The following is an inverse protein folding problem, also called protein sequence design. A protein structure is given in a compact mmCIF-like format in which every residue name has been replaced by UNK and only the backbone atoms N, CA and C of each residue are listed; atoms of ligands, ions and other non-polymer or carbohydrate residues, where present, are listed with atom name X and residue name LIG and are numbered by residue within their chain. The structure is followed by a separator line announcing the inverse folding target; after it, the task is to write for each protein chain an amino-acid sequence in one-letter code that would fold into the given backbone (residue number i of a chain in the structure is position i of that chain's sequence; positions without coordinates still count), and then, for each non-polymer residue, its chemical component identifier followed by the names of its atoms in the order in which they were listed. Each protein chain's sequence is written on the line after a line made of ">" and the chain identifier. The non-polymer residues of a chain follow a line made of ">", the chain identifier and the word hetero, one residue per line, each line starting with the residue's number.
data_IF_053463026333
#
_entry.id   IF_053463026333
#
_cell.length_a   1.000
_cell.length_b   1.000
_cell.length_c   1.000
_cell.angle_alpha   90.00
_cell.angle_beta   90.00
_cell.angle_gamma   90.00
#
_symmetry.space_group_name_H-M   'P 1'
#
loop_
_entity.id
_entity.type
_entity.pdbx_description
1 polymer ?
#
# COMPACT_ATOMS: atom_id res chain seq x y z
N UNK A 1 6.99 1.09 -14.45
CA UNK A 1 5.56 0.72 -14.64
C UNK A 1 4.51 1.47 -15.39
N UNK A 2 3.65 1.07 -15.55
CA UNK A 2 2.67 1.89 -16.44
C UNK A 2 1.42 1.91 -16.22
N UNK A 3 0.84 2.95 -16.26
CA UNK A 3 -0.98 2.96 -15.91
C UNK A 3 -1.60 1.60 -16.05
N UNK A 4 -1.80 1.36 -17.67
CA UNK A 4 -2.07 0.11 -17.34
C UNK A 4 -2.14 -1.12 -16.69
N UNK A 5 -1.44 -1.45 -16.10
CA UNK A 5 -0.70 -2.29 -14.69
C UNK A 5 -1.37 -1.99 -13.86
N UNK A 6 -2.05 -0.85 -13.52
CA UNK A 6 -2.37 -0.44 -12.33
C UNK A 6 -3.93 -0.41 -12.90
N UNK A 7 -4.45 0.18 -13.89
CA UNK A 7 -6.32 0.17 -14.58
C UNK A 7 -5.94 -1.91 -14.49
N UNK A 8 -5.41 -2.59 -14.30
CA UNK A 8 -5.88 -4.31 -14.45
C UNK A 8 -6.01 -4.49 -12.96
N UNK A 9 -5.35 -3.87 -12.22
CA UNK A 9 -5.69 -4.33 -10.65
C UNK A 9 -6.59 -3.63 -10.19
N UNK A 10 -6.84 -2.36 -10.35
CA UNK A 10 -8.18 -1.36 -10.50
C UNK A 10 -9.49 -2.40 -10.43
N UNK A 11 -9.73 -2.73 -11.47
CA UNK A 11 -10.86 -3.92 -12.21
C UNK A 11 -11.52 -5.27 -11.18
N UNK A 12 -10.02 -5.15 -10.37
CA UNK A 12 -10.53 -6.72 -9.41
C UNK A 12 -10.82 -5.78 -8.48
N UNK A 13 -10.59 -4.38 -7.64
CA UNK A 13 -10.46 -3.97 -6.78
C UNK A 13 -12.16 -3.10 -6.71
N UNK A 14 -13.36 -3.63 -5.75
CA UNK A 14 -14.55 -3.27 -5.37
C UNK A 14 -14.62 -2.29 -4.73
N UNK A 15 -13.79 -1.58 -4.00
CA UNK A 15 -13.87 -0.66 -3.16
C UNK A 15 -12.94 0.46 -3.70
N UNK A 16 -14.16 1.48 -3.96
CA UNK A 16 -13.30 2.77 -4.94
C UNK A 16 -11.81 3.64 -3.37
N UNK A 17 -11.64 3.09 -2.09
CA UNK A 17 -10.76 3.72 -1.53
C UNK A 17 -9.64 2.51 -1.14
N UNK A 18 -9.77 1.66 -1.95
CA UNK A 18 -8.97 0.43 -2.16
C UNK A 18 -7.96 0.83 -3.36
N UNK A 19 -8.71 1.60 -4.33
CA UNK A 19 -7.84 1.83 -5.82
C UNK A 19 -7.00 2.37 -5.81
N UNK A 20 -5.93 2.02 -6.53
CA UNK A 20 -4.51 2.53 -6.82
C UNK A 20 -4.31 3.68 -7.90
N UNK A 21 -3.75 4.87 -7.45
CA UNK A 21 -3.76 6.04 -8.81
C UNK A 21 -2.27 6.14 -8.44
N UNK A 22 -1.70 7.67 -9.36
CA UNK A 22 -0.71 8.57 -9.37
C UNK A 22 -0.70 9.15 -8.58
N UNK A 23 -0.29 9.82 -7.32
CA UNK A 23 -0.42 11.88 -6.72
C UNK A 23 0.45 12.36 -7.36
N UNK A 24 1.46 12.03 -8.60
CA UNK A 24 2.25 13.08 -9.11
C UNK A 24 4.10 12.83 -8.46
N UNK A 25 4.11 12.15 -7.43
CA UNK A 25 5.11 11.61 -6.87
C UNK A 25 5.53 10.04 -6.63
N UNK A 26 4.09 9.58 -6.28
CA UNK A 26 4.21 8.03 -6.38
C UNK A 26 2.95 7.12 -6.36
N UNK A 27 3.10 5.81 -6.26
CA UNK A 27 1.62 5.32 -6.39
C UNK A 27 1.11 4.87 -5.10
N UNK A 28 -0.07 5.69 -4.63
CA UNK A 28 -0.63 5.59 -3.60
C UNK A 28 -2.70 5.42 -3.28
N UNK A 29 -2.98 5.04 -2.51
CA UNK A 29 -4.51 4.79 -2.39
C UNK A 29 -5.20 5.78 -0.91
N UNK A 30 -6.68 5.56 -0.70
CA UNK A 30 -7.00 6.01 0.37
C UNK A 30 -7.16 5.29 1.27
N UNK A 31 -7.14 4.23 1.10
CA UNK A 31 -6.68 2.91 2.05
C UNK A 31 -5.27 3.05 2.76
N UNK A 32 -4.46 3.40 2.37
CA UNK A 32 -3.27 3.47 3.39
C UNK A 32 -3.14 5.08 4.27
N UNK A 33 -4.06 5.59 3.68
CA UNK A 33 -4.24 6.94 4.71
C UNK A 33 -5.00 6.46 6.36
N UNK A 34 -6.16 5.76 5.59
CA UNK A 34 -6.85 4.96 6.51
C UNK A 34 -6.35 4.06 7.32
N UNK A 35 -5.46 2.81 6.94
CA UNK A 35 -4.43 2.45 7.45
C UNK A 35 -3.95 2.82 9.08
N UNK A 36 -3.36 4.06 8.48
CA UNK A 36 -2.58 5.16 9.56
C UNK A 36 -3.51 5.81 10.43
N UNK A 37 -4.63 6.02 9.85
CA UNK A 37 -5.50 6.66 10.97
C UNK A 37 -5.83 5.60 12.21
N UNK A 38 -5.74 4.19 11.46
CA UNK A 38 -6.79 2.70 12.55
C UNK A 38 -5.02 2.82 13.33
N UNK A 39 -4.04 3.47 13.37
CA UNK A 39 -3.03 3.38 14.15
C UNK A 39 -1.77 2.42 13.47
N UNK A 40 -2.11 1.86 12.01
CA UNK A 40 -0.79 1.15 11.19
C UNK A 40 -0.15 2.37 11.25
N UNK A 41 1.27 1.69 11.17
CA UNK A 41 2.93 2.44 10.67
C UNK A 41 3.16 1.71 9.59
N UNK A 42 3.21 2.66 8.86
CA UNK A 42 3.93 2.15 7.66
C UNK A 42 5.26 2.99 7.18
N UNK A 43 6.58 2.22 7.49
CA UNK A 43 7.65 2.96 7.15
C UNK A 43 9.13 2.19 6.29
N UNK A 44 9.83 2.77 6.18
CA UNK A 44 11.54 1.82 5.26
C UNK A 44 12.17 1.39 6.16
N UNK A 45 12.73 0.09 6.80
CA UNK A 45 13.33 0.23 7.94
C UNK A 45 14.86 0.72 7.61
N UNK A 46 15.41 0.70 6.48
CA UNK A 46 16.66 1.32 6.28
C UNK A 46 16.19 2.52 5.44
N UNK A 47 16.86 3.67 5.41
CA UNK A 47 16.96 5.14 4.18
C UNK A 47 17.23 4.48 3.07
N UNK A 48 17.74 3.67 2.51
CA UNK A 48 18.17 3.16 0.91
C UNK A 48 17.26 1.91 1.11
N UNK A 49 16.58 1.28 2.08
CA UNK A 49 15.67 -0.01 1.64
C UNK A 49 14.32 0.47 1.05
N UNK A 50 14.46 -0.46 -0.38
CA UNK A 50 13.42 -0.02 -1.05
C UNK A 50 12.25 -0.67 -0.18
N UNK A 51 12.38 -1.71 0.41
CA UNK A 51 11.27 -2.51 1.12
C UNK A 51 11.00 -1.39 2.24
N UNK A 52 9.14 -1.70 2.19
CA UNK A 52 8.33 -1.08 3.06
C UNK A 52 7.54 -2.09 3.85
N UNK A 53 7.84 -1.78 5.39
CA UNK A 53 6.87 -2.49 6.42
C UNK A 53 5.40 -1.87 7.06
N UNK A 54 4.87 -2.67 7.18
CA UNK A 54 3.56 -2.39 7.91
C UNK A 54 3.28 -2.59 9.47
N UNK A 55 3.29 -2.57 10.16
CA UNK A 55 3.20 -2.77 11.69
C UNK A 55 1.92 -2.34 12.37
N UNK A 56 1.32 -2.74 13.68
CA UNK A 56 0.19 -2.19 13.96
C UNK A 56 0.48 -1.40 15.05
N UNK A 57 -0.37 -0.78 15.96
CA UNK A 57 0.05 -0.32 17.47
C UNK A 57 0.61 -0.89 18.24
N UNK A 58 0.34 -2.07 18.30
CA UNK A 58 1.67 -2.93 19.33
C UNK A 58 3.20 -3.01 18.57
N UNK A 59 3.55 -2.46 17.17
CA UNK A 59 4.57 -2.95 16.62
C UNK A 59 4.67 -4.31 16.13
N UNK A 60 3.63 -4.63 16.18
CA UNK A 60 4.01 -6.30 15.40
C UNK A 60 3.92 -5.71 14.43
N UNK A 61 4.60 -7.01 13.22
CA UNK A 61 4.85 -6.72 11.63
C UNK A 61 3.60 -7.63 11.38
N UNK A 62 2.88 -6.77 10.50
CA UNK A 62 1.39 -7.32 9.41
C UNK A 62 1.87 -7.76 8.04
N UNK A 63 2.65 -7.16 7.90
CA UNK A 63 2.63 -6.90 5.98
C UNK A 63 4.53 -6.49 5.49
N UNK A 64 5.23 -7.29 5.22
CA UNK A 64 6.22 -6.22 4.11
C UNK A 64 6.33 -6.98 3.11
N UNK A 65 6.58 -5.76 2.10
CA UNK A 65 7.15 -5.55 0.57
C UNK A 65 7.85 -5.12 0.25
N UNK A 66 8.62 -5.50 -1.33
CA UNK A 66 9.91 -4.78 -1.81
C UNK A 66 9.54 -3.46 -2.20
N UNK A 67 8.23 -2.73 -2.44
CA UNK A 67 8.40 -1.54 -2.91
C UNK A 67 7.06 -1.04 -1.98
N UNK A 68 6.49 0.32 -2.30
CA UNK A 68 5.33 0.63 -1.87
C UNK A 68 4.39 -0.01 -2.72
N UNK A 69 4.61 -0.07 -4.17
CA UNK A 69 3.27 -0.57 -4.78
C UNK A 69 2.86 -1.77 -4.73
N UNK A 70 3.70 -3.16 -4.65
CA UNK A 70 3.85 -4.01 -3.92
C UNK A 70 3.07 -4.30 -2.47
N UNK A 71 3.47 -3.33 -1.99
CA UNK A 71 2.73 -3.03 -0.56
C UNK A 71 1.13 -2.93 -0.90
N UNK A 72 1.15 -2.11 -1.71
CA UNK A 72 -0.32 -1.47 -1.97
C UNK A 72 -1.39 -2.54 -2.61
N UNK A 73 -0.71 -3.38 -3.09
CA UNK A 73 -1.01 -4.88 -3.82
C UNK A 73 -1.21 -5.59 -2.88
N UNK A 74 -0.84 -5.71 -2.05
CA UNK A 74 -1.18 -6.72 -0.74
C UNK A 74 -1.76 -6.49 0.03
N UNK A 75 -2.11 -5.03 0.31
CA UNK A 75 -3.03 -4.59 0.88
C UNK A 75 -4.42 -4.65 0.62
N UNK A 76 -4.64 -4.28 -0.54
CA UNK A 76 -6.00 -3.96 -1.84
C UNK A 76 -6.46 -5.69 -2.16
N UNK A 77 -5.70 -6.49 -1.63
CA UNK A 77 -5.95 -8.47 -1.68
C UNK A 77 -6.53 -8.57 -0.71
N UNK A 78 -6.21 -7.97 0.77
CA UNK A 78 -6.43 -8.53 1.67
C UNK A 78 -7.67 -7.41 2.60
N UNK A 79 -7.90 -6.44 1.75
CA UNK A 79 -9.01 -5.83 2.40
C UNK A 79 -10.48 -6.29 1.64
N UNK A 80 -10.24 -7.53 0.87
CA UNK A 80 -11.44 -8.35 -0.01
C UNK A 80 -12.10 -9.11 0.89
#
# INVERSE_FOLDING_TARGET
>A
MDQKEIDEINKNIPFVDAKIYWDGSEWTSPLWERLSKIGWKIFRPEEDSEMVVIQDDTGRTLNIAQNRLEMLKQLVNIAI
#
